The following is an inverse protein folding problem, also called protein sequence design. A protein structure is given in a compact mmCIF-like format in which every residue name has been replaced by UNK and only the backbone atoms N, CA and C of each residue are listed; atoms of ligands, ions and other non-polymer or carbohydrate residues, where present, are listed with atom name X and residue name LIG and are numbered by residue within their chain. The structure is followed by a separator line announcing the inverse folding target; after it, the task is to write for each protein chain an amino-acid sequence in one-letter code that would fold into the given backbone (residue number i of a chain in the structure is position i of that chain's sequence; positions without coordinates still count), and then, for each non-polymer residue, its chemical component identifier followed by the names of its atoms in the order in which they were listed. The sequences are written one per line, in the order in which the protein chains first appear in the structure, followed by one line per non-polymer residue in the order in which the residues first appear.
data_IF_944107282880
#
_entry.id   IF_944107282880
#
_cell.length_a   1.000
_cell.length_b   1.000
_cell.length_c   1.000
_cell.angle_alpha   90.00
_cell.angle_beta   90.00
_cell.angle_gamma   90.00
#
_symmetry.space_group_name_H-M   'P 1'
#
loop_
_entity.id
_entity.type
_entity.pdbx_description
1 polymer ?
#
# COMPACT_ATOMS: atom_id res chain seq x y z
N UNK A 1 10.99 -17.67 -78.96
CA UNK A 1 11.45 -17.61 -77.85
C UNK A 1 10.41 -17.15 -76.90
N UNK A 2 10.01 -17.36 -75.94
CA UNK A 2 8.72 -16.47 -75.14
C UNK A 2 9.27 -16.33 -73.87
N UNK A 3 10.43 -15.10 -73.81
CA UNK A 3 10.44 -14.92 -71.71
C UNK A 3 9.59 -13.97 -71.32
N UNK A 4 8.97 -15.42 -70.39
CA UNK A 4 8.10 -14.48 -69.42
C UNK A 4 8.89 -13.88 -68.30
N UNK A 5 8.66 -12.81 -68.09
CA UNK A 5 8.61 -12.27 -65.94
C UNK A 5 8.84 -12.92 -64.87
N UNK A 6 9.34 -13.06 -64.42
CA UNK A 6 9.16 -13.75 -63.06
C UNK A 6 9.22 -12.23 -62.28
N UNK A 7 7.80 -12.27 -61.41
CA UNK A 7 7.50 -11.20 -60.30
C UNK A 7 7.51 -11.70 -58.91
N UNK A 8 9.04 -11.37 -58.46
CA UNK A 8 9.30 -11.45 -57.25
C UNK A 8 8.53 -10.49 -56.40
N UNK A 9 7.68 -10.97 -55.68
CA UNK A 9 6.94 -10.45 -54.35
C UNK A 9 7.80 -10.34 -53.25
N UNK A 10 8.17 -8.96 -52.74
CA UNK A 10 8.89 -8.99 -52.06
C UNK A 10 7.76 -8.86 -50.51
N UNK A 11 7.86 -9.56 -49.53
CA UNK A 11 7.27 -9.37 -48.38
C UNK A 11 7.69 -9.07 -47.24
N UNK A 12 7.60 -7.53 -46.92
CA UNK A 12 7.85 -7.04 -46.01
C UNK A 12 7.37 -7.72 -44.68
N UNK A 13 8.33 -7.57 -43.90
CA UNK A 13 7.89 -8.06 -42.46
C UNK A 13 7.55 -7.11 -41.81
N UNK A 14 6.45 -7.02 -41.50
CA UNK A 14 5.20 -6.53 -40.78
C UNK A 14 6.09 -6.06 -39.06
N UNK A 15 6.59 -4.81 -38.74
CA UNK A 15 7.31 -4.35 -37.37
C UNK A 15 5.84 -4.62 -36.46
N UNK A 16 5.43 -5.21 -36.14
CA UNK A 16 4.57 -5.93 -34.41
C UNK A 16 5.15 -4.54 -33.32
N UNK A 17 4.36 -3.23 -33.49
CA UNK A 17 4.83 -2.38 -33.10
C UNK A 17 4.15 -3.30 -31.09
N UNK A 18 5.09 -3.13 -30.55
CA UNK A 18 4.90 -3.79 -29.27
C UNK A 18 3.93 -2.80 -28.57
N UNK A 19 3.45 -3.22 -28.14
CA UNK A 19 2.40 -2.04 -27.31
C UNK A 19 3.21 -1.18 -25.71
N UNK A 20 4.00 -0.68 -25.83
CA UNK A 20 4.34 -0.24 -24.52
C UNK A 20 3.50 -0.41 -23.37
N UNK A 21 3.31 -0.58 -22.73
CA UNK A 21 2.52 -0.79 -21.29
C UNK A 21 3.47 0.35 -20.62
N UNK A 22 2.65 1.80 -20.57
CA UNK A 22 2.96 2.65 -20.10
C UNK A 22 3.20 2.39 -18.50
N UNK A 23 4.42 1.95 -18.35
CA UNK A 23 4.85 2.26 -17.00
C UNK A 23 4.94 3.47 -16.06
N UNK A 24 3.92 4.24 -16.07
CA UNK A 24 3.81 5.15 -14.56
C UNK A 24 4.33 4.52 -13.43
N UNK A 25 4.91 5.82 -12.76
CA UNK A 25 5.37 5.11 -11.48
C UNK A 25 4.35 4.85 -10.52
N UNK A 26 4.85 3.77 -9.87
CA UNK A 26 3.66 2.99 -8.29
C UNK A 26 3.01 4.35 -7.68
N UNK A 27 1.93 3.95 -7.19
CA UNK A 27 0.92 5.46 -7.10
C UNK A 27 0.16 4.79 -5.69
N UNK A 28 -0.27 5.39 -4.73
CA UNK A 28 -1.30 5.06 -3.78
C UNK A 28 -2.06 6.40 -3.92
N UNK A 29 -3.40 6.57 -3.46
CA UNK A 29 -4.50 6.91 -3.42
C UNK A 29 -5.60 6.27 -2.49
N UNK A 30 -6.15 7.67 -1.86
CA UNK A 30 -7.38 7.02 -1.13
C UNK A 30 -8.27 7.95 -1.36
N UNK A 31 -9.52 7.46 -1.30
CA UNK A 31 -10.38 8.16 -1.20
C UNK A 31 -11.49 8.93 0.59
N UNK A 32 -10.72 7.95 1.16
CA UNK A 32 -10.56 8.66 2.51
C UNK A 32 -10.49 10.01 3.17
N UNK A 33 -9.45 10.18 2.07
CA UNK A 33 -8.34 11.79 2.38
C UNK A 33 -7.25 11.74 1.63
N UNK A 34 -7.10 13.05 0.68
CA UNK A 34 -6.32 13.76 0.28
C UNK A 34 -4.58 13.46 0.52
N UNK A 35 -3.86 13.27 0.10
CA UNK A 35 -2.31 13.71 0.24
C UNK A 35 -2.05 14.68 0.59
N UNK A 36 -1.15 15.24 2.20
CA UNK A 36 -1.65 15.87 2.77
C UNK A 36 -2.60 16.21 3.54
N UNK A 37 -3.54 15.84 3.71
CA UNK A 37 -5.03 16.49 3.74
C UNK A 37 -4.98 15.48 5.45
N UNK A 38 -6.32 16.14 5.70
CA UNK A 38 -6.96 15.59 7.30
C UNK A 38 -7.55 14.78 6.56
N UNK A 39 -6.99 13.25 7.84
CA UNK A 39 -7.73 11.81 7.84
C UNK A 39 -8.93 12.40 8.79
N UNK A 40 -10.70 12.08 7.92
CA UNK A 40 -11.20 11.82 8.65
C UNK A 40 -11.91 10.92 10.04
N UNK A 41 -12.91 11.45 10.57
CA UNK A 41 -12.43 10.93 12.25
C UNK A 41 -14.02 9.48 11.54
N UNK A 42 -13.81 9.00 10.69
CA UNK A 42 -14.49 7.61 10.52
C UNK A 42 -13.10 6.77 10.85
N UNK A 43 -11.98 7.16 10.35
CA UNK A 43 -10.61 6.45 10.86
C UNK A 43 -10.06 6.64 12.03
N UNK A 44 -10.54 7.87 12.92
CA UNK A 44 -10.00 7.77 14.04
C UNK A 44 -10.03 7.03 14.76
N UNK A 45 -9.97 6.70 16.19
CA UNK A 45 -9.81 5.82 17.35
C UNK A 45 -11.46 6.17 17.43
N UNK A 46 -11.71 4.92 18.87
CA UNK A 46 -12.90 5.43 19.03
C UNK A 46 -13.07 6.19 20.29
N UNK A 47 -12.06 6.24 21.13
CA UNK A 47 -12.01 6.67 22.30
C UNK A 47 -12.48 8.16 22.12
N UNK A 48 -13.65 8.91 23.19
CA UNK A 48 -13.46 10.27 23.45
C UNK A 48 -12.46 11.01 23.37
N UNK A 49 -11.15 10.51 24.43
CA UNK A 49 -9.60 10.87 23.99
C UNK A 49 -8.84 11.32 22.66
N UNK A 50 -9.65 10.72 21.32
CA UNK A 50 -9.58 10.69 20.74
C UNK A 50 -10.20 11.13 19.42
N UNK A 51 -10.97 12.05 19.94
CA UNK A 51 -12.09 12.42 18.96
C UNK A 51 -13.21 11.74 18.57
N UNK A 52 -13.27 10.64 19.59
CA UNK A 52 -14.36 9.77 18.97
C UNK A 52 -15.10 9.03 17.88
N UNK A 53 -13.68 8.82 17.52
CA UNK A 53 -14.22 7.88 15.81
C UNK A 53 -14.80 6.81 15.27
N UNK A 54 -14.50 5.77 14.31
CA UNK A 54 -14.71 4.77 13.74
C UNK A 54 -14.18 3.72 14.26
N UNK A 55 -13.12 4.00 14.15
CA UNK A 55 -11.44 3.28 13.62
C UNK A 55 -11.29 2.32 12.83
N UNK A 56 -12.36 3.06 10.95
CA UNK A 56 -12.48 2.41 9.99
C UNK A 56 -10.91 2.41 9.25
N UNK A 57 -10.57 1.27 8.80
CA UNK A 57 -9.39 1.28 7.96
C UNK A 57 -9.66 2.49 6.91
N UNK A 58 -8.43 3.40 6.42
CA UNK A 58 -9.07 3.65 5.14
C UNK A 58 -9.41 3.10 3.88
N UNK A 59 -10.15 3.35 2.71
CA UNK A 59 -9.76 2.85 1.57
C UNK A 59 -8.45 3.39 0.60
N UNK A 60 -8.10 2.37 0.28
CA UNK A 60 -7.38 2.72 -0.67
C UNK A 60 -6.92 2.16 -2.28
N UNK A 61 -6.34 2.99 -2.73
CA UNK A 61 -5.99 2.09 -4.65
C UNK A 61 -4.71 2.61 -4.39
N UNK A 62 -3.94 1.43 -5.49
CA UNK A 62 -2.95 1.89 -6.19
C UNK A 62 -3.21 1.30 -7.33
N UNK A 63 -2.11 1.79 -8.16
CA UNK A 63 -1.44 1.46 -9.27
C UNK A 63 -0.25 1.72 -10.38
N UNK A 64 0.03 0.79 -11.66
CA UNK A 64 1.35 0.88 -11.93
C UNK A 64 2.11 -0.19 -10.70
N UNK A 65 2.01 -1.34 -10.60
CA UNK A 65 3.09 -2.28 -9.75
C UNK A 65 4.27 -2.59 -10.89
N UNK A 66 5.33 -2.58 -9.69
CA UNK A 66 6.28 -2.80 -11.07
C UNK A 66 6.34 -4.19 -10.88
N UNK A 67 7.38 -4.86 -12.35
CA UNK A 67 7.03 -5.96 -13.06
C UNK A 67 7.52 -6.62 -11.84
N UNK A 68 7.17 -7.95 -11.94
CA UNK A 68 7.53 -9.00 -10.52
C UNK A 68 7.17 -9.20 -9.19
N UNK A 69 6.05 -7.85 -9.31
CA UNK A 69 4.94 -7.95 -7.99
C UNK A 69 4.38 -9.15 -7.34
N UNK A 70 4.82 -10.08 -6.57
CA UNK A 70 4.06 -11.23 -6.47
C UNK A 70 3.52 -11.14 -5.00
N UNK A 71 3.15 -9.86 -4.02
CA UNK A 71 2.65 -9.34 -2.77
C UNK A 71 2.62 -7.75 -2.40
N UNK A 72 1.95 -7.65 -1.80
CA UNK A 72 2.20 -6.46 -0.99
C UNK A 72 1.98 -6.40 -0.09
N UNK A 73 2.83 -5.32 1.27
CA UNK A 73 2.66 -4.59 2.44
C UNK A 73 2.59 -3.65 2.86
N UNK A 74 2.23 -2.88 3.77
CA UNK A 74 1.35 -1.90 3.96
C UNK A 74 1.47 -1.64 5.01
N UNK A 75 2.27 -0.07 5.69
CA UNK A 75 2.52 0.15 7.06
C UNK A 75 2.15 1.70 7.33
N UNK A 76 1.32 1.87 8.15
CA UNK A 76 0.92 3.29 8.70
C UNK A 76 1.54 3.10 10.14
N UNK A 77 2.14 4.79 9.60
CA UNK A 77 3.36 4.90 10.83
C UNK A 77 2.83 6.59 11.25
N UNK A 78 3.04 6.89 12.29
CA UNK A 78 3.33 8.26 12.84
C UNK A 78 4.76 8.76 13.62
N UNK A 79 5.07 9.12 12.94
CA UNK A 79 6.63 9.69 13.21
C UNK A 79 6.00 10.96 14.59
N UNK A 80 5.30 11.32 14.48
CA UNK A 80 5.32 12.24 15.67
C UNK A 80 4.88 11.63 16.87
N UNK A 81 3.94 10.48 16.69
CA UNK A 81 3.97 9.74 18.04
C UNK A 81 4.84 8.71 18.91
N UNK A 82 4.39 8.65 20.31
CA UNK A 82 5.63 8.51 21.00
C UNK A 82 6.51 9.13 21.53
N UNK A 83 6.18 10.61 21.48
CA UNK A 83 7.06 11.59 21.80
C UNK A 83 8.31 11.81 20.54
N UNK A 84 7.95 11.71 19.41
CA UNK A 84 8.84 11.38 18.15
C UNK A 84 9.65 10.23 18.00
N UNK A 85 9.43 9.02 19.17
CA UNK A 85 9.70 7.39 18.55
C UNK A 85 8.90 6.96 17.60
N UNK A 86 7.91 7.16 17.50
CA UNK A 86 7.21 6.81 16.05
C UNK A 86 5.89 5.65 16.98
N UNK A 87 5.13 5.13 16.04
CA UNK A 87 4.10 4.58 16.45
C UNK A 87 3.86 4.10 15.41
N UNK A 88 3.52 2.61 14.93
CA UNK A 88 2.57 1.66 13.87
C UNK A 88 1.17 1.56 14.24
N UNK A 89 0.32 2.31 13.38
CA UNK A 89 -1.03 2.09 13.35
C UNK A 89 -1.61 1.23 12.90
N UNK A 90 -0.90 0.72 11.87
CA UNK A 90 -1.17 -0.65 10.80
C UNK A 90 -0.17 -1.15 10.50
N UNK A 91 -0.43 -2.52 10.20
CA UNK A 91 0.88 -3.40 9.24
C UNK A 91 -0.05 -4.58 8.53
N UNK A 92 -0.10 -4.54 7.61
CA UNK A 92 -1.01 -5.41 6.70
C UNK A 92 0.04 -6.02 5.53
N UNK A 93 0.44 -6.78 5.31
CA UNK A 93 1.18 -7.84 4.19
C UNK A 93 0.24 -9.32 3.70
N UNK A 94 1.58 -9.51 2.96
CA UNK A 94 0.74 -10.75 1.71
C UNK A 94 -0.58 -10.20 1.30
N UNK A 95 -0.78 -9.04 0.88
CA UNK A 95 -1.57 -8.44 -0.03
C UNK A 95 -1.72 -9.02 -1.29
N UNK A 96 -2.56 -9.07 -1.84
CA UNK A 96 -2.60 -10.37 -2.97
C UNK A 96 -2.47 -8.51 -4.36
N UNK A 97 -1.57 -9.06 -5.02
CA UNK A 97 -1.34 -7.91 -5.86
C UNK A 97 -2.34 -7.64 -7.14
N UNK A 98 -3.24 -8.83 -7.27
CA UNK A 98 -4.55 -8.76 -8.30
C UNK A 98 -5.33 -7.74 -7.79
N UNK A 99 -5.82 -6.92 -6.77
CA UNK A 99 -6.32 -6.11 -5.51
C UNK A 99 -5.78 -4.88 -6.29
N UNK A 100 -6.77 -4.32 -6.73
CA UNK A 100 -6.58 -2.81 -6.79
C UNK A 100 -6.89 -1.64 -5.64
N UNK A 101 -6.91 -2.46 -5.01
CA UNK A 101 -7.09 -1.40 -3.30
C UNK A 101 -7.48 -2.49 -2.06
N UNK A 102 -7.73 -2.13 -1.48
CA UNK A 102 -7.97 -2.07 -0.30
C UNK A 102 -9.73 -1.54 0.15
N UNK A 103 -10.70 -1.91 0.14
CA UNK A 103 -12.31 -1.25 1.08
C UNK A 103 -12.22 -1.25 2.28
N UNK A 104 -12.13 0.70 3.05
CA UNK A 104 -12.85 1.30 3.82
C UNK A 104 -13.22 -0.11 4.72
N UNK A 105 -12.73 0.04 5.71
CA UNK A 105 -13.20 -0.62 6.94
C UNK A 105 -13.20 -1.85 7.24
N UNK A 106 -12.62 -2.91 6.14
CA UNK A 106 -12.68 -4.38 5.12
C UNK A 106 -11.35 -4.90 6.27
N UNK A 107 -10.44 -4.18 6.19
CA UNK A 107 -9.03 -4.80 6.69
C UNK A 107 -8.37 -4.78 7.67
N UNK A 108 -9.14 -3.73 8.99
CA UNK A 108 -8.95 -4.04 10.39
C UNK A 108 -8.13 -5.43 10.88
N UNK A 109 -8.64 -6.38 10.61
CA UNK A 109 -7.96 -7.80 10.82
C UNK A 109 -7.77 -8.44 9.95
N UNK A 110 -7.17 -9.87 10.16
CA UNK A 110 -6.43 -10.50 8.68
C UNK A 110 -7.55 -11.23 8.31
N UNK A 111 -7.39 -11.46 7.18
CA UNK A 111 -8.52 -12.07 6.18
C UNK A 111 -7.45 -13.09 5.04
N UNK A 112 -8.58 -13.52 4.19
CA UNK A 112 -7.60 -14.49 3.44
C UNK A 112 -6.83 -13.39 2.21
N UNK A 113 -6.92 -12.54 2.27
CA UNK A 113 -6.56 -11.45 1.25
C UNK A 113 -4.99 -10.94 1.79
N UNK A 114 -5.40 -10.66 2.89
CA UNK A 114 -4.48 -9.68 4.04
C UNK A 114 -4.33 -10.08 4.82
N UNK A 115 -2.46 -9.87 5.33
CA UNK A 115 -2.43 -10.45 6.46
C UNK A 115 -1.93 -9.24 8.20
N UNK A 116 -2.82 -8.99 8.54
CA UNK A 116 -2.50 -8.00 9.84
C UNK A 116 -1.60 -8.47 10.84
N UNK A 117 -0.44 -7.29 10.93
CA UNK A 117 0.77 -7.71 11.79
C UNK A 117 0.76 -6.94 13.21
N UNK A 118 1.41 -6.72 14.07
CA UNK A 118 1.56 -6.46 14.82
C UNK A 118 1.54 -4.55 15.17
N UNK A 119 0.73 -4.03 15.37
CA UNK A 119 0.76 -2.87 15.89
C UNK A 119 1.73 -2.58 17.20
N UNK A 120 2.00 -1.25 17.11
CA UNK A 120 2.95 -0.64 18.53
C UNK A 120 2.16 -0.99 19.94
N UNK A 121 0.55 -0.84 19.71
CA UNK A 121 0.35 -1.88 20.92
C UNK A 121 0.53 -3.08 21.22
N UNK A 122 0.97 -3.95 20.60
CA UNK A 122 1.31 -5.43 20.43
C UNK A 122 0.04 -6.28 19.67
N UNK A 123 -0.86 -5.73 19.39
CA UNK A 123 -1.97 -6.13 18.91
C UNK A 123 -2.36 -6.12 17.18
N UNK A 124 -2.96 -7.46 16.87
CA UNK A 124 -2.83 -7.53 15.32
C UNK A 124 -4.78 -6.95 14.89
N UNK A 125 -4.13 -5.43 14.98
CA UNK A 125 -5.63 -4.96 13.96
C UNK A 125 -4.62 -3.16 13.70
N UNK A 126 -6.08 -2.75 12.75
CA UNK A 126 -6.07 -1.37 13.20
C UNK A 126 -6.55 -1.07 13.96
N UNK A 127 -5.12 0.40 14.18
CA UNK A 127 -5.65 1.48 14.90
C UNK A 127 -5.81 2.78 14.43
N UNK A 128 -6.35 3.49 14.91
CA UNK A 128 -7.35 4.79 14.63
C UNK A 128 -6.13 5.80 14.91
N UNK A 129 -5.88 7.13 14.21
CA UNK A 129 -5.02 8.40 14.71
C UNK A 129 -5.71 8.47 16.18
N UNK A 130 -4.67 9.01 16.78
CA UNK A 130 -5.34 9.45 18.56
C UNK A 130 -4.54 9.98 19.14
N UNK A 131 -4.13 11.19 18.74
CA UNK A 131 -3.11 12.07 19.30
C UNK A 131 -3.30 12.77 20.71
N UNK A 132 -2.61 13.19 21.08
CA UNK A 132 -2.46 13.70 22.93
C UNK A 132 -3.44 15.31 22.16
N UNK A 133 -4.60 15.15 22.44
CA UNK A 133 -5.28 16.87 22.67
C UNK A 133 -4.25 17.68 23.20
N UNK A 134 -4.98 19.12 22.07
CA UNK A 134 -3.96 20.33 22.57
C UNK A 134 -2.34 19.95 21.41
N UNK A 135 -1.98 18.64 20.97
CA UNK A 135 -0.75 18.24 20.30
C UNK A 135 -1.11 19.19 18.88
N UNK A 136 0.10 19.35 18.24
CA UNK A 136 0.20 19.79 16.86
C UNK A 136 -0.43 18.64 16.53
N UNK A 137 -1.17 18.99 15.13
CA UNK A 137 -1.26 17.58 14.31
C UNK A 137 -0.58 16.85 13.76
N UNK A 138 -0.40 15.03 14.08
CA UNK A 138 0.42 14.13 13.46
C UNK A 138 0.21 13.60 12.45
N UNK A 139 1.19 13.22 11.69
CA UNK A 139 1.22 12.68 10.31
C UNK A 139 1.43 11.47 9.95
N UNK A 140 0.23 10.63 9.34
CA UNK A 140 0.51 9.22 9.21
C UNK A 140 0.71 9.30 7.94
N UNK A 141 1.96 8.69 7.63
CA UNK A 141 2.28 7.76 6.69
C UNK A 141 1.82 6.31 6.44
N UNK A 142 0.92 6.08 4.97
CA UNK A 142 1.03 5.41 4.90
C UNK A 142 1.75 4.53 3.39
N UNK A 143 2.51 3.83 3.73
CA UNK A 143 3.77 3.29 2.81
C UNK A 143 3.30 1.98 2.41
N UNK A 144 2.82 2.37 1.03
CA UNK A 144 2.56 0.69 0.28
C UNK A 144 3.97 0.22 -0.15
N UNK A 145 4.43 -1.01 -0.19
CA UNK A 145 5.62 -1.47 -0.44
C UNK A 145 5.13 -2.73 -1.74
N UNK A 146 5.79 -2.80 -2.45
CA UNK A 146 5.52 -3.83 -3.47
C UNK A 146 6.61 -4.88 -3.66
N UNK A 147 6.45 -6.09 -3.27
CA UNK A 147 7.26 -7.03 -3.10
C UNK A 147 7.92 -8.19 -4.33
N UNK A 148 8.82 -9.20 -4.33
CA UNK A 148 8.39 -10.42 -5.09
C UNK A 148 8.71 -11.69 -4.22
N UNK A 149 8.12 -11.47 -2.93
CA UNK A 149 7.79 -12.32 -1.99
C UNK A 149 6.61 -13.25 -2.15
N UNK A 150 6.60 -13.82 -2.23
CA UNK A 150 4.97 -14.57 -2.96
C UNK A 150 3.95 -14.23 -1.14
N UNK A 151 2.67 -14.82 -1.56
CA UNK A 151 1.22 -14.66 -0.83
C UNK A 151 1.56 -16.06 -0.50
N UNK A 152 1.57 -15.76 1.09
CA UNK A 152 1.60 -16.18 2.29
C UNK A 152 2.54 -17.25 2.55
N UNK A 153 4.17 -16.32 2.13
CA UNK A 153 5.08 -17.04 2.81
C UNK A 153 5.62 -16.21 3.89
N UNK A 154 5.44 -14.70 3.75
CA UNK A 154 5.62 -13.95 5.40
C UNK A 154 4.82 -14.84 6.25
N UNK A 155 5.51 -14.93 7.39
CA UNK A 155 4.87 -15.12 8.33
C UNK A 155 3.71 -14.46 9.49
N UNK A 156 2.63 -14.82 9.93
CA UNK A 156 1.94 -14.09 10.94
C UNK A 156 2.73 -13.44 12.18
N UNK A 157 2.02 -12.75 12.78
CA UNK A 157 2.67 -11.65 13.82
C UNK A 157 3.46 -10.92 13.71
N UNK A 158 4.08 -11.03 12.55
CA UNK A 158 5.42 -9.77 12.38
C UNK A 158 4.79 -8.32 12.81
N UNK A 159 5.82 -7.85 13.31
CA UNK A 159 6.00 -6.50 14.18
C UNK A 159 6.78 -5.76 12.50
N UNK A 160 6.64 -4.55 12.81
CA UNK A 160 7.07 -3.92 11.69
C UNK A 160 8.59 -3.90 11.27
N UNK A 161 9.43 -4.33 12.48
CA UNK A 161 11.25 -4.88 12.82
C UNK A 161 10.98 -5.72 11.62
N UNK A 162 10.74 -6.91 12.22
CA UNK A 162 10.67 -8.17 11.73
C UNK A 162 10.39 -8.53 10.35
N UNK A 163 8.74 -7.57 9.99
CA UNK A 163 8.58 -7.51 8.15
C UNK A 163 10.05 -6.46 7.57
N UNK A 164 10.00 -5.67 8.08
CA UNK A 164 10.99 -4.64 7.25
C UNK A 164 12.48 -5.94 7.25
N UNK A 165 12.83 -6.57 8.02
CA UNK A 165 14.20 -7.35 8.00
C UNK A 165 14.03 -8.40 6.41
N UNK A 166 12.69 -8.75 6.78
CA UNK A 166 12.04 -10.25 5.43
C UNK A 166 12.21 -9.46 4.32
N UNK A 167 11.50 -7.75 4.41
CA UNK A 167 11.52 -7.39 2.78
C UNK A 167 13.03 -6.25 2.32
N UNK A 168 14.17 -6.78 3.45
CA UNK A 168 15.09 -6.84 2.63
C UNK A 168 15.31 -7.29 1.71
N UNK A 169 16.12 -6.25 0.32
CA UNK A 169 16.42 -7.16 -1.18
C UNK A 169 15.23 -7.77 -1.72
N UNK A 170 13.89 -7.40 -1.19
CA UNK A 170 12.66 -8.11 -1.88
C UNK A 170 12.15 -6.78 -2.13
N UNK A 171 12.16 -5.61 -1.64
CA UNK A 171 11.30 -4.53 -2.11
C UNK A 171 11.65 -4.30 -3.47
N UNK A 172 10.60 -4.35 -4.33
CA UNK A 172 10.97 -3.42 -5.67
C UNK A 172 10.46 -2.39 -6.39
N UNK A 173 9.44 -1.58 -5.01
CA UNK A 173 8.96 -0.70 -5.15
C UNK A 173 8.64 0.14 -3.67
N UNK A 174 8.20 1.67 -3.29
CA UNK A 174 7.31 1.75 -2.49
C UNK A 174 6.84 3.38 -2.57
N UNK A 175 5.68 3.90 -2.35
CA UNK A 175 4.89 4.61 -2.52
C UNK A 175 4.07 5.04 -1.14
N UNK A 176 3.98 6.44 -0.56
CA UNK A 176 3.66 6.47 0.38
C UNK A 176 2.31 7.85 0.11
N UNK A 177 1.46 7.64 1.11
CA UNK A 177 0.55 8.28 1.06
C UNK A 177 0.32 9.11 2.62
N UNK A 178 0.45 10.69 2.37
CA UNK A 178 0.15 11.43 3.99
C UNK A 178 -0.66 11.83 4.45
N UNK A 179 -1.21 11.46 5.63
CA UNK A 179 -2.55 12.38 6.05
C UNK A 179 -1.98 12.84 7.18
N UNK A 180 -2.87 13.87 8.09
CA UNK A 180 -2.86 14.85 9.18
C UNK A 180 -4.12 14.37 10.16
N UNK A 181 -3.76 14.59 11.32
CA UNK A 181 -4.93 14.20 12.07
C UNK A 181 -4.60 15.19 13.51
N UNK A 182 -5.04 15.72 14.12
CA UNK A 182 -5.11 16.42 15.49
C UNK A 182 -6.40 16.94 15.90
N UNK A 183 -7.13 17.17 17.22
CA UNK A 183 -7.85 17.50 17.98
C UNK A 183 -7.84 18.38 19.23
#
# INVERSE_FOLDING_TARGET
MNFKPWLFAALLPGAALAAGSGSGALSISSSSFTDGGVIALQQVGPDPACGAGEERTPQLSWKNLPPGTRSLALVMFDPDGGKGIGVVHWLAYNIDPELDGLEEGKFALTTQAVTVGRNSRGTLNYRGPCPPAGDNPHHYALTLIATDIPIGTLPEGLDRTGLMELLQGHALGAQSLVGKYGH
#
